data_IF_803277606208
#
_entry.id   IF_803277606208
#
_cell.length_a   1.000
_cell.length_b   1.000
_cell.length_c   1.000
_cell.angle_alpha   90.00
_cell.angle_beta   90.00
_cell.angle_gamma   90.00
#
_symmetry.space_group_name_H-M   'P 1'
#
loop_
_entity.id
_entity.type
_entity.pdbx_description
1 polymer ?
#
# COMPACT_ATOMS: atom_id res chain seq x y z
N UNK A 1 3.83 0.29 12.45
CA UNK A 1 4.53 1.38 12.08
C UNK A 1 3.72 2.23 10.70
N UNK A 2 3.21 2.83 10.09
CA UNK A 2 2.86 3.63 9.33
C UNK A 2 4.06 4.28 8.36
N UNK A 3 3.89 4.97 7.04
CA UNK A 3 4.58 5.65 6.68
C UNK A 3 4.51 6.83 7.55
N UNK A 4 3.07 7.66 7.88
CA UNK A 4 3.14 9.08 8.72
C UNK A 4 3.79 8.63 9.83
N UNK A 5 3.60 7.68 11.07
CA UNK A 5 4.60 7.73 11.84
C UNK A 5 5.99 8.00 11.64
N UNK A 6 6.55 7.18 10.81
CA UNK A 6 7.96 7.80 10.05
C UNK A 6 8.10 8.66 9.82
N UNK A 7 7.13 9.36 9.23
CA UNK A 7 7.65 10.46 8.45
C UNK A 7 7.28 11.36 9.50
N UNK A 8 6.21 11.75 11.36
CA UNK A 8 6.77 12.35 12.04
C UNK A 8 8.04 12.75 12.47
N UNK A 9 8.83 11.19 12.34
CA UNK A 9 10.29 11.37 13.38
C UNK A 9 11.26 11.91 11.94
N UNK A 10 11.31 11.68 10.99
CA UNK A 10 11.79 12.02 9.88
C UNK A 10 11.63 13.36 9.46
N UNK A 11 10.70 13.82 9.52
CA UNK A 11 9.91 14.94 8.51
C UNK A 11 9.96 15.06 7.12
N UNK A 12 9.93 14.25 6.54
CA UNK A 12 9.01 13.84 5.17
C UNK A 12 8.86 12.33 5.30
N UNK A 13 7.56 12.50 4.69
CA UNK A 13 7.34 10.72 4.27
C UNK A 13 8.71 9.63 3.63
N UNK A 14 9.20 8.52 3.74
CA UNK A 14 10.05 7.60 3.82
C UNK A 14 9.49 7.16 1.95
N UNK A 15 10.52 6.58 1.43
CA UNK A 15 10.28 5.65 0.14
C UNK A 15 10.10 4.30 0.37
N UNK A 16 9.34 3.60 0.14
CA UNK A 16 9.27 2.41 0.41
C UNK A 16 9.87 1.63 -0.98
N UNK A 17 11.35 0.90 -0.43
CA UNK A 17 12.31 0.15 -1.07
C UNK A 17 11.95 -1.53 -1.50
N UNK A 18 12.49 -1.98 -2.97
CA UNK A 18 12.38 -3.49 -3.48
C UNK A 18 10.70 -3.60 -3.41
N UNK A 19 10.55 -5.01 -3.62
CA UNK A 19 9.57 -5.68 -3.83
C UNK A 19 8.39 -6.14 -2.85
N UNK A 20 9.36 -5.96 -1.31
CA UNK A 20 8.69 -6.64 0.29
C UNK A 20 8.37 -7.42 0.35
N UNK A 21 8.68 -8.60 -0.65
CA UNK A 21 7.69 -9.98 -1.32
C UNK A 21 8.61 -10.53 0.26
N UNK A 22 9.68 -10.48 0.65
CA UNK A 22 10.55 -10.73 2.30
C UNK A 22 10.29 -10.26 3.17
N UNK A 23 10.83 -8.56 2.74
CA UNK A 23 11.21 -8.00 3.87
C UNK A 23 10.67 -6.09 3.51
N UNK A 24 10.22 -5.71 3.99
CA UNK A 24 9.05 -4.77 3.79
C UNK A 24 10.69 -3.54 4.66
N UNK A 25 10.63 -2.91 3.49
CA UNK A 25 11.92 -1.46 3.52
C UNK A 25 11.25 0.14 3.41
N UNK A 26 11.55 0.53 3.91
CA UNK A 26 11.45 2.28 3.73
C UNK A 26 12.81 2.11 3.67
N UNK A 27 13.23 3.82 2.66
CA UNK A 27 14.74 4.32 2.52
C UNK A 27 14.22 5.79 2.55
N UNK A 28 15.25 6.50 3.64
CA UNK A 28 14.43 7.90 4.22
C UNK A 28 16.16 8.35 3.69
N UNK A 29 16.20 9.89 2.76
CA UNK A 29 17.54 10.73 3.01
C UNK A 29 17.35 12.17 3.91
N UNK A 30 16.52 11.66 5.01
CA UNK A 30 16.27 12.93 5.60
C UNK A 30 17.00 13.87 6.47
N UNK A 31 17.77 12.72 7.29
CA UNK A 31 19.34 13.31 7.60
C UNK A 31 19.97 14.09 6.94
N UNK A 32 20.25 13.70 5.57
CA UNK A 32 20.93 14.46 4.20
C UNK A 32 20.35 15.56 4.17
N UNK A 33 19.48 15.72 3.45
CA UNK A 33 18.46 16.74 2.95
C UNK A 33 18.28 17.70 4.47
N UNK A 34 18.57 17.34 5.44
CA UNK A 34 18.11 18.30 6.58
C UNK A 34 19.23 18.43 7.04
N UNK A 35 20.67 17.79 6.66
CA UNK A 35 21.79 18.52 7.40
C UNK A 35 21.56 17.91 9.13
N UNK A 36 20.59 16.45 9.63
CA UNK A 36 20.49 16.03 11.01
C UNK A 36 21.73 14.69 10.84
N UNK A 37 22.57 14.80 12.01
CA UNK A 37 22.90 13.60 12.66
C UNK A 37 22.05 12.51 12.68
N UNK A 38 22.86 11.55 11.32
CA UNK A 38 21.78 10.29 10.93
C UNK A 38 21.97 8.91 11.98
N UNK A 39 23.09 9.15 12.18
CA UNK A 39 23.45 8.30 14.14
C UNK A 39 22.07 8.52 14.91
N UNK A 40 22.13 9.50 15.18
CA UNK A 40 20.93 10.63 15.79
C UNK A 40 19.68 10.09 15.44
N UNK A 41 19.38 10.49 14.24
CA UNK A 41 18.12 10.37 13.47
C UNK A 41 17.49 8.25 13.88
N UNK A 42 18.29 7.62 13.27
CA UNK A 42 18.50 6.50 13.11
C UNK A 42 18.14 5.66 15.08
N UNK A 43 18.55 6.07 15.61
CA UNK A 43 18.21 5.95 17.32
C UNK A 43 16.93 6.44 17.26
N UNK A 44 16.42 7.47 17.28
CA UNK A 44 15.04 7.79 17.32
C UNK A 44 13.68 7.04 16.46
N UNK A 45 14.37 6.78 14.97
CA UNK A 45 13.45 5.55 14.10
C UNK A 45 13.30 4.85 14.57
N UNK A 46 14.56 3.66 15.51
CA UNK A 46 14.50 2.56 16.16
C UNK A 46 13.59 2.52 17.24
N UNK A 47 13.69 3.56 17.81
CA UNK A 47 12.85 3.66 19.38
C UNK A 47 10.87 3.85 19.05
N UNK A 48 11.00 3.50 17.65
CA UNK A 48 9.45 3.60 17.28
C UNK A 48 9.08 2.16 17.27
N UNK A 49 7.76 1.79 17.85
CA UNK A 49 7.29 0.21 17.91
C UNK A 49 6.60 -0.04 16.72
N UNK A 50 7.67 -1.42 15.99
CA UNK A 50 6.98 -1.90 14.60
C UNK A 50 8.20 -1.81 13.64
N UNK A 51 9.26 -0.91 13.96
CA UNK A 51 10.86 -0.95 13.79
C UNK A 51 11.57 -2.22 13.74
N UNK A 52 12.04 -2.97 12.75
CA UNK A 52 12.68 -4.00 13.25
C UNK A 52 14.28 -3.89 13.21
N UNK A 53 14.33 -3.04 12.38
CA UNK A 53 15.90 -2.49 12.35
C UNK A 53 16.05 -1.13 11.55
N UNK A 54 16.83 -0.86 11.87
CA UNK A 54 17.55 0.38 10.91
C UNK A 54 18.93 0.63 10.44
N UNK A 55 19.44 1.13 9.64
CA UNK A 55 20.57 0.93 8.85
C UNK A 55 21.17 2.60 8.50
N UNK A 56 22.24 2.72 8.98
CA UNK A 56 22.97 4.48 8.31
C UNK A 56 23.15 3.47 7.20
N UNK A 57 23.43 4.03 5.55
CA UNK A 57 24.02 3.77 4.52
C UNK A 57 24.45 4.88 3.81
N UNK A 58 25.96 4.80 3.55
CA UNK A 58 26.44 5.82 3.01
C UNK A 58 26.79 6.89 3.86
N UNK A 59 26.30 8.40 3.09
CA UNK A 59 26.72 9.38 3.54
C UNK A 59 25.33 9.90 4.84
N UNK A 60 24.77 8.96 4.97
CA UNK A 60 23.14 9.09 5.92
C UNK A 60 21.98 8.95 5.43
N UNK A 61 21.62 7.93 4.61
CA UNK A 61 20.83 7.35 3.72
C UNK A 61 20.22 6.33 4.98
N UNK A 62 19.08 6.48 5.56
CA UNK A 62 18.52 5.62 6.56
C UNK A 62 17.68 4.23 5.53
N UNK A 63 17.85 3.03 5.95
CA UNK A 63 17.19 1.94 5.77
C UNK A 63 16.65 1.30 6.52
N UNK A 64 15.04 1.39 6.57
CA UNK A 64 14.49 1.23 7.93
C UNK A 64 13.42 -0.26 7.16
N UNK A 65 13.83 -1.65 8.11
CA UNK A 65 13.05 -2.54 8.09
C UNK A 65 11.73 -2.48 8.75
N UNK A 66 10.24 -2.71 8.57
CA UNK A 66 8.80 -2.61 9.41
C UNK A 66 9.01 -4.23 9.29
N UNK A 67 8.07 -4.76 10.76
CA UNK A 67 7.98 -5.99 11.06
C UNK A 67 6.89 -6.44 10.51
N UNK A 68 5.20 -5.25 10.31
CA UNK A 68 4.58 -5.55 10.11
C UNK A 68 3.83 -4.57 9.11
N UNK A 69 4.14 -4.75 7.68
CA UNK A 69 3.84 -3.70 6.97
C UNK A 69 2.28 -3.67 6.83
N UNK A 70 1.30 -4.51 6.78
CA UNK A 70 0.15 -4.00 7.27
C UNK A 70 -0.67 -3.01 7.54
N UNK A 71 0.16 -3.15 8.85
CA UNK A 71 -0.12 -1.61 9.93
C UNK A 71 -0.49 -0.04 9.13
N UNK A 72 0.42 -0.22 8.13
CA UNK A 72 -0.48 0.86 6.58
C UNK A 72 -1.72 0.94 6.73
N UNK A 73 -2.27 0.29 6.73
CA UNK A 73 -4.05 -0.15 6.22
C UNK A 73 -5.06 -0.08 7.97
N UNK A 74 -4.05 0.28 8.72
CA UNK A 74 -4.87 0.88 10.45
C UNK A 74 -5.56 2.69 9.56
N UNK A 75 -5.17 3.17 8.95
CA UNK A 75 -5.90 4.33 8.73
C UNK A 75 -5.91 4.42 7.08
N UNK A 76 -6.93 5.08 6.64
CA UNK A 76 -7.63 5.20 4.96
C UNK A 76 -6.58 5.85 4.49
N UNK A 77 -6.18 5.22 2.96
CA UNK A 77 -5.59 5.87 2.36
C UNK A 77 -6.04 7.23 1.74
N UNK A 78 -5.02 8.32 1.56
CA UNK A 78 -5.53 9.48 1.05
C UNK A 78 -6.03 9.28 -0.29
N UNK A 79 -7.21 9.68 -0.89
CA UNK A 79 -7.62 9.29 -2.18
C UNK A 79 -6.66 10.33 -3.08
N UNK A 80 -6.01 10.14 -3.76
CA UNK A 80 -5.33 10.78 -4.77
C UNK A 80 -5.94 11.60 -5.92
N UNK A 81 -5.40 13.26 -5.54
CA UNK A 81 -6.08 14.39 -6.12
C UNK A 81 -5.57 14.09 -7.58
N UNK A 82 -5.99 13.44 -8.58
CA UNK A 82 -5.71 12.95 -10.02
C UNK A 82 -7.21 12.20 -10.45
N UNK A 83 -7.24 13.20 -11.30
CA UNK A 83 -8.21 12.09 -12.73
C UNK A 83 -7.62 12.15 -13.97
N UNK A 84 -7.31 10.46 -14.37
CA UNK A 84 -6.92 10.15 -15.42
C UNK A 84 -7.82 11.15 -16.58
N UNK A 85 -6.82 11.09 -17.96
CA UNK A 85 -7.84 11.44 -19.30
C UNK A 85 -7.71 10.32 -19.86
N UNK A 86 -7.81 9.13 -19.31
CA UNK A 86 -7.86 7.90 -20.46
C UNK A 86 -8.64 7.20 -20.69
N UNK A 87 -8.94 7.04 -22.24
CA UNK A 87 -10.19 6.25 -22.85
C UNK A 87 -10.96 5.47 -22.03
N UNK A 88 -11.67 4.68 -22.44
CA UNK A 88 -12.72 3.46 -22.11
C UNK A 88 -12.51 2.29 -22.58
N UNK A 89 -12.19 2.92 -24.16
CA UNK A 89 -11.89 1.66 -24.91
C UNK A 89 -10.62 2.30 -25.67
N UNK A 90 -9.83 0.71 -26.16
CA UNK A 90 -11.01 -0.31 -25.97
C UNK A 90 -10.52 -1.30 -24.62
N UNK A 91 -11.31 -1.86 -24.06
CA UNK A 91 -11.46 -2.72 -22.69
C UNK A 91 -10.50 -3.85 -22.89
N UNK A 92 -9.35 -3.56 -23.43
CA UNK A 92 -8.11 -4.91 -23.12
C UNK A 92 -6.63 -4.37 -21.93
N UNK A 93 -6.68 -5.47 -21.82
CA UNK A 93 -5.36 -5.41 -20.81
C UNK A 93 -4.36 -4.13 -21.53
N UNK A 94 -3.81 -4.01 -22.47
CA UNK A 94 -3.09 -2.89 -23.11
C UNK A 94 -3.31 -1.32 -22.90
N UNK A 95 -4.80 -0.96 -22.37
CA UNK A 95 -5.58 0.39 -21.80
C UNK A 95 -5.13 0.43 -20.66
N UNK A 96 -3.96 1.34 -20.41
CA UNK A 96 -4.40 1.74 -18.64
C UNK A 96 -5.38 2.29 -17.80
N UNK A 97 -6.29 2.57 -18.73
CA UNK A 97 -7.35 3.38 -17.75
C UNK A 97 -8.21 2.19 -17.66
N UNK A 98 -8.67 1.12 -18.23
CA UNK A 98 -9.24 -0.09 -18.68
C UNK A 98 -8.94 -0.65 -17.21
N UNK A 99 -7.42 -0.78 -17.05
CA UNK A 99 -7.16 -1.85 -15.78
C UNK A 99 -7.09 -1.05 -14.73
N UNK A 100 -7.09 0.33 -14.63
CA UNK A 100 -7.33 0.91 -13.47
C UNK A 100 -8.91 0.95 -12.93
N UNK A 101 -9.67 1.30 -14.13
CA UNK A 101 -11.52 1.14 -13.98
C UNK A 101 -11.26 -0.75 -13.45
N UNK A 102 -11.08 -1.65 -13.54
CA UNK A 102 -11.28 -3.12 -13.68
C UNK A 102 -10.91 -2.99 -12.23
N UNK A 103 -9.43 -2.87 -11.69
CA UNK A 103 -8.87 -2.49 -10.30
C UNK A 103 -9.95 -2.48 -9.41
N UNK A 104 -10.66 -0.98 -9.78
CA UNK A 104 -11.78 -0.81 -8.83
C UNK A 104 -12.85 -1.24 -8.77
N UNK A 105 -13.22 -2.01 -9.72
CA UNK A 105 -14.52 -2.53 -10.02
C UNK A 105 -14.38 -4.18 -9.40
N UNK A 106 -13.50 -4.57 -9.18
CA UNK A 106 -12.88 -5.51 -8.54
C UNK A 106 -13.24 -5.42 -7.45
N UNK A 107 -12.01 -4.56 -6.61
CA UNK A 107 -12.23 -3.43 -5.39
C UNK A 107 -13.22 -3.73 -4.39
N UNK A 108 -14.56 -2.95 -5.57
CA UNK A 108 -16.03 -2.77 -4.97
C UNK A 108 -16.58 -4.07 -5.05
N UNK A 109 -16.40 -5.08 -5.52
CA UNK A 109 -16.85 -6.17 -5.99
C UNK A 109 -16.58 -7.07 -4.47
N UNK A 110 -15.10 -7.31 -4.33
CA UNK A 110 -14.65 -7.91 -3.42
C UNK A 110 -15.76 -7.35 -1.61
N UNK A 111 -15.70 -6.09 -1.77
CA UNK A 111 -16.60 -5.79 -0.45
C UNK A 111 -17.77 -5.75 -0.53
N UNK A 112 -18.53 -6.02 -1.61
CA UNK A 112 -19.66 -6.67 -2.07
C UNK A 112 -19.97 -8.30 -1.08
N UNK A 113 -18.72 -9.03 -1.94
CA UNK A 113 -19.03 -10.58 -1.62
C UNK A 113 -18.37 -10.58 -0.32
N UNK A 114 -17.91 -9.96 0.54
CA UNK A 114 -17.50 -9.93 1.48
C UNK A 114 -18.58 -9.83 2.66
N UNK A 115 -19.92 -8.65 3.06
CA UNK A 115 -21.03 -8.99 3.52
C UNK A 115 -21.53 -9.81 3.30
N UNK A 116 -22.01 -10.34 1.74
CA UNK A 116 -22.71 -11.47 1.24
C UNK A 116 -22.48 -13.02 2.05
N UNK A 117 -20.74 -13.18 2.07
CA UNK A 117 -20.63 -14.28 2.34
C UNK A 117 -19.98 -14.08 4.24
N UNK A 118 -20.34 -12.92 4.68
CA UNK A 118 -20.26 -12.98 6.40
C UNK A 118 -19.12 -12.79 7.08
N UNK A 119 -18.08 -12.51 5.85
CA UNK A 119 -17.13 -11.74 6.19
C UNK A 119 -17.00 -10.50 7.71
N UNK A 120 -16.27 -10.90 8.50
CA UNK A 120 -16.08 -9.78 9.57
C UNK A 120 -15.47 -8.61 9.19
N UNK A 121 -16.72 -7.51 9.44
CA UNK A 121 -15.94 -6.18 8.89
C UNK A 121 -15.04 -5.41 10.40
N UNK A 122 -15.42 -5.88 11.50
CA UNK A 122 -14.10 -6.25 12.69
C UNK A 122 -13.07 -6.75 12.66
N UNK A 123 -12.01 -6.84 13.48
CA UNK A 123 -11.08 -7.50 13.95
C UNK A 123 -9.96 -7.79 12.57
N UNK A 124 -9.17 -6.14 12.17
CA UNK A 124 -8.44 -6.06 11.48
C UNK A 124 -7.39 -6.87 11.75
N UNK A 125 -6.71 -7.49 11.63
CA UNK A 125 -5.49 -8.27 11.78
C UNK A 125 -4.16 -8.20 10.43
N UNK A 126 -3.25 -7.08 11.12
CA UNK A 126 -2.64 -6.46 9.93
C UNK A 126 -1.11 -7.62 9.54
N UNK A 127 -0.91 -8.38 10.46
CA UNK A 127 -0.04 -9.40 10.17
C UNK A 127 -0.28 -10.53 9.39
N UNK A 128 -1.86 -10.78 9.18
CA UNK A 128 -1.77 -11.87 8.50
C UNK A 128 -2.14 -11.50 6.80
N UNK A 129 -1.35 -9.86 6.59
CA UNK A 129 -0.57 -9.88 5.05
C UNK A 129 0.57 -9.95 5.01
N UNK A 130 0.53 -11.25 5.28
CA UNK A 130 2.24 -11.89 4.99
C UNK A 130 2.48 -12.23 3.49
N UNK A 131 1.64 -12.73 2.70
CA UNK A 131 1.95 -13.40 1.41
C UNK A 131 2.59 -12.60 0.79
N UNK A 132 3.54 -13.07 -0.72
CA UNK A 132 3.82 -11.94 -1.33
C UNK A 132 2.64 -11.02 -2.38
N UNK A 133 1.66 -11.75 -2.18
CA UNK A 133 0.91 -10.79 -2.93
C UNK A 133 0.59 -9.75 -2.39
N UNK A 134 -0.50 -9.97 -1.33
CA UNK A 134 -0.86 -8.45 -0.51
C UNK A 134 0.29 -8.04 -0.12
N UNK A 135 1.58 -8.25 0.17
CA UNK A 135 3.03 -7.37 0.32
C UNK A 135 3.36 -6.57 -0.75
N UNK A 136 3.13 -6.78 -2.16
CA UNK A 136 3.64 -6.56 -3.25
C UNK A 136 2.36 -5.01 -2.97
N UNK A 137 0.88 -5.45 -2.86
CA UNK A 137 0.25 -4.05 -2.93
C UNK A 137 0.53 -3.38 -1.87
N UNK A 138 0.82 -3.59 -0.26
CA UNK A 138 1.02 -2.64 0.50
C UNK A 138 2.63 -1.89 0.35
N UNK A 139 3.05 -2.40 -0.51
CA UNK A 139 4.51 -1.74 -1.17
C UNK A 139 4.21 -0.81 -1.85
N UNK A 140 2.96 -0.94 -2.87
CA UNK A 140 2.46 0.03 -3.73
C UNK A 140 1.94 1.29 -2.98
N UNK A 141 1.01 0.60 -2.15
CA UNK A 141 0.24 2.05 -1.11
C UNK A 141 1.37 2.68 -0.56
N UNK A 142 1.91 2.11 0.32
CA UNK A 142 3.38 2.66 1.07
C UNK A 142 3.93 3.98 0.33
N UNK A 143 4.17 3.77 -1.32
CA UNK A 143 4.38 5.31 -2.03
C UNK A 143 3.04 6.39 -2.11
N UNK A 144 2.46 6.19 -1.48
CA UNK A 144 1.12 7.28 -1.87
C UNK A 144 1.82 8.63 -1.31
N UNK A 145 2.30 8.44 0.57
CA UNK A 145 2.43 9.57 0.84
C UNK A 145 3.33 10.75 0.39
N UNK A 146 4.69 9.75 0.02
CA UNK A 146 5.37 10.31 -0.90
C UNK A 146 5.32 11.04 -2.43
N UNK A 147 3.91 10.43 -2.73
CA UNK A 147 3.56 10.84 -4.08
C UNK A 147 2.39 12.69 -3.96
N UNK A 148 1.70 12.21 -2.80
CA UNK A 148 0.90 13.28 -2.56
C UNK A 148 1.73 14.75 -2.16
N UNK A 149 3.46 14.84 -1.64
CA UNK A 149 4.23 15.79 -1.19
C UNK A 149 4.81 15.90 -2.33
N UNK A 150 5.25 15.35 -3.33
CA UNK A 150 5.76 15.15 -4.73
C UNK A 150 5.68 15.95 -5.65
N UNK A 151 6.38 16.98 -6.33
CA UNK A 151 6.14 17.95 -7.69
C UNK A 151 5.85 17.05 -8.64
N UNK A 152 6.35 16.07 -8.91
CA UNK A 152 6.10 15.24 -9.96
C UNK A 152 5.83 13.88 -9.33
N UNK A 153 4.66 13.84 -8.95
CA UNK A 153 3.82 12.51 -8.27
C UNK A 153 3.60 11.21 -8.94
N UNK A 154 3.53 11.19 -10.54
CA UNK A 154 3.72 10.12 -11.84
C UNK A 154 2.90 9.24 -11.25
N UNK A 155 1.03 9.99 -11.33
CA UNK A 155 0.25 9.48 -10.93
C UNK A 155 -0.23 8.15 -11.71
N UNK A 156 0.04 8.44 -13.06
CA UNK A 156 -0.52 7.15 -14.16
C UNK A 156 0.28 6.10 -13.59
N UNK A 157 1.70 5.69 -13.68
CA UNK A 157 2.17 4.81 -13.47
C UNK A 157 1.75 3.70 -11.87
N UNK A 158 1.52 4.87 -11.44
CA UNK A 158 1.16 4.67 -10.06
C UNK A 158 -0.12 3.58 -9.54
N UNK A 159 -1.19 4.01 -10.34
CA UNK A 159 -2.63 3.81 -10.44
C UNK A 159 -2.42 2.24 -11.30
N UNK A 160 -1.76 2.40 -12.28
CA UNK A 160 -1.31 1.12 -13.22
C UNK A 160 -1.10 0.15 -12.35
N UNK A 161 0.28 0.40 -11.97
CA UNK A 161 1.40 -0.56 -10.76
C UNK A 161 0.23 -1.31 -9.95
N UNK A 162 -0.42 -0.23 -9.16
CA UNK A 162 -1.41 -0.67 -7.80
C UNK A 162 -2.04 -1.49 -8.06
N UNK A 163 -3.39 -1.32 -9.45
CA UNK A 163 -4.00 -1.97 -10.04
C UNK A 163 -3.58 -3.19 -10.27
N UNK A 164 -2.73 -3.30 -10.88
CA UNK A 164 -1.79 -5.06 -11.36
C UNK A 164 -1.07 -5.39 -10.44
N UNK A 165 -1.03 -5.01 -9.20
CA UNK A 165 -0.60 -5.94 -7.91
C UNK A 165 -1.66 -6.10 -7.05
N UNK A 166 -3.49 -5.14 -7.49
CA UNK A 166 -4.38 -5.80 -6.79
C UNK A 166 -5.45 -6.75 -7.39
N UNK A 167 -5.03 -6.94 -8.78
CA UNK A 167 -5.11 -8.26 -9.88
C UNK A 167 -4.52 -9.36 -9.37
N UNK A 168 -3.58 -9.85 -9.23
CA UNK A 168 -3.03 -10.44 -8.66
C UNK A 168 -2.88 -11.20 -7.62
N UNK A 169 -2.95 -10.07 -6.63
CA UNK A 169 -3.48 -10.78 -5.33
C UNK A 169 -5.10 -11.33 -5.26
N UNK A 170 -5.94 -10.65 -6.06
CA UNK A 170 -7.62 -11.37 -6.34
C UNK A 170 -7.43 -12.54 -6.77
N UNK A 171 -6.45 -12.75 -7.92
CA UNK A 171 -6.59 -14.10 -8.56
C UNK A 171 -6.17 -15.38 -8.10
N UNK A 172 -4.35 -14.93 -7.52
CA UNK A 172 -3.50 -15.63 -6.32
C UNK A 172 -3.94 -16.08 -5.01
N UNK A 173 -4.63 -14.76 -4.48
CA UNK A 173 -5.21 -14.80 -2.74
C UNK A 173 -6.02 -14.41 -2.68
N UNK A 174 -7.68 -14.56 -2.83
CA UNK A 174 -8.83 -14.24 -3.32
C UNK A 174 -8.76 -12.75 -1.08
N UNK A 175 -9.50 -12.29 -1.38
CA UNK A 175 -9.91 -11.68 -0.15
C UNK A 175 -11.49 -11.75 0.67
N UNK A 176 -12.02 -13.12 -0.41
CA UNK A 176 -12.96 -13.68 -0.06
C UNK A 176 -13.13 -15.05 0.14
N UNK A 177 -13.91 -15.87 1.12
CA UNK A 177 -13.58 -17.48 0.94
C UNK A 177 -13.95 -17.86 -0.71
N UNK A 178 -13.59 -18.98 -0.92
CA UNK A 178 -13.56 -19.69 -2.04
C UNK A 178 -14.36 -21.39 -1.93
N UNK A 179 -15.12 -21.64 -2.80
CA UNK A 179 -15.65 -23.13 -2.35
C UNK A 179 -16.35 -23.45 -1.16
N UNK A 180 -15.90 -24.24 -0.63
CA UNK A 180 -16.10 -24.63 1.23
C UNK A 180 -15.49 -24.11 2.41
N UNK A 181 -14.46 -22.81 1.71
CA UNK A 181 -13.80 -22.01 2.81
C UNK A 181 -15.08 -21.26 3.68
N UNK A 182 -14.45 -21.41 5.23
CA UNK A 182 -15.04 -20.33 6.22
C UNK A 182 -14.56 -19.03 5.92
N UNK A 183 -15.61 -17.99 6.16
CA UNK A 183 -15.62 -16.91 6.30
C UNK A 183 -14.14 -16.75 7.47
N UNK A 184 -12.74 -15.85 7.49
CA UNK A 184 -12.07 -15.52 8.75
C UNK A 184 -11.04 -14.95 8.73
N UNK A 185 -10.38 -14.61 9.57
CA UNK A 185 -9.84 -13.45 10.38
C UNK A 185 -8.62 -12.87 8.64
N UNK A 186 -8.51 -13.72 8.09
CA UNK A 186 -7.74 -13.78 6.81
C UNK A 186 -7.95 -12.61 5.85
N UNK A 187 -9.11 -12.67 5.94
CA UNK A 187 -10.28 -12.45 4.85
C UNK A 187 -10.90 -11.16 4.97
N UNK A 188 -10.99 -10.93 6.18
CA UNK A 188 -11.38 -9.41 7.09
C UNK A 188 -9.93 -8.74 6.80
N UNK A 189 -8.50 -9.11 6.90
CA UNK A 189 -7.48 -8.61 6.53
C UNK A 189 -7.07 -8.32 5.18
N UNK A 190 -7.67 -9.15 3.63
CA UNK A 190 -8.06 -9.12 2.45
C UNK A 190 -8.89 -8.10 2.24
N UNK A 191 -9.98 -7.87 3.03
CA UNK A 191 -10.93 -7.04 2.82
C UNK A 191 -10.46 -5.61 2.55
N UNK A 192 -10.11 -5.46 3.81
CA UNK A 192 -9.32 -4.23 4.33
C UNK A 192 -8.19 -3.79 2.89
N UNK A 193 -7.47 -4.58 2.35
CA UNK A 193 -6.73 -4.04 1.70
C UNK A 193 -7.47 -4.05 0.45
N UNK A 194 -8.27 -4.61 -0.48
CA UNK A 194 -9.68 -4.31 -1.25
C UNK A 194 -10.11 -3.02 -1.05
N UNK A 195 -10.51 -2.46 0.46
CA UNK A 195 -10.91 -1.16 0.74
C UNK A 195 -9.82 -0.05 0.72
N UNK A 196 -9.06 -0.07 0.88
CA UNK A 196 -7.49 0.62 0.84
C UNK A 196 -7.49 0.69 -0.99
N UNK A 197 -7.84 0.07 -1.93
CA UNK A 197 -7.47 -0.28 -3.26
C UNK A 197 -8.19 1.11 -4.02
N UNK A 198 -9.67 0.70 -3.64
CA UNK A 198 -10.93 1.09 -3.91
C UNK A 198 -11.12 2.40 -3.50
N UNK A 199 -10.01 2.87 -2.50
CA UNK A 199 -10.31 4.49 -2.17
C UNK A 199 -8.86 5.42 -3.32
N UNK A 200 -8.04 4.69 -3.51
CA UNK A 200 -6.76 5.10 -4.26
C UNK A 200 -7.25 4.88 -5.89
N UNK A 201 -7.55 3.90 -6.20
CA UNK A 201 -8.05 3.98 -7.74
C UNK A 201 -9.65 4.31 -8.56
N UNK A 202 -9.16 5.36 -9.29
CA UNK A 202 -10.57 6.58 -9.70
C UNK A 202 -11.57 5.35 -9.86
N UNK A 203 -12.55 4.92 -9.85
CA UNK A 203 -13.87 4.47 -10.68
C UNK A 203 -14.16 5.16 -11.66
N UNK A 204 -15.33 4.42 -12.14
CA UNK A 204 -15.71 5.38 -13.09
C UNK A 204 -16.55 6.58 -13.33
N UNK A 205 -16.96 7.06 -11.98
CA UNK A 205 -17.34 8.71 -11.98
C UNK A 205 -16.32 9.52 -11.72
N UNK A 206 -14.92 9.15 -11.83
CA UNK A 206 -13.70 10.25 -11.54
C UNK A 206 -12.69 9.96 -13.00
N UNK A 207 -13.47 9.61 -14.11
CA UNK A 207 -12.44 9.40 -15.23
C UNK A 207 -13.45 9.59 -16.36
#
# INVERSE_FOLDING_TARGET
MTPEELAAVLGEPPAPEGTWEREAVYVSAAALRRGLDAAELAERVRALGGVGSVEVRGKGFLRIVVTVPGDLLRSAPVRPPFSPAWPDFPRTWDNPGFVVRYGHARASAALRWARELGVPESGFAAGLLDDPWHRRVLRALAELPGRLVSREPGWESYLLRLALAYHDAHERAPAVPVGDEEPGPVHTARVRVAAAVREVLPGPDRL
#
